data_IF_110290323647
#
_entry.id   IF_110290323647
#
_cell.length_a   1.000
_cell.length_b   1.000
_cell.length_c   1.000
_cell.angle_alpha   90.00
_cell.angle_beta   90.00
_cell.angle_gamma   90.00
#
_symmetry.space_group_name_H-M   'P 1'
#
loop_
_entity.id
_entity.type
_entity.pdbx_description
1 polymer ?
#
# COMPACT_ATOMS: atom_id res chain seq x y z
N UNK A 1 16.18 -13.51 1.35
CA UNK A 1 15.64 -14.00 2.39
C UNK A 1 14.84 -15.13 1.74
N UNK A 2 14.05 -15.00 0.42
CA UNK A 2 13.45 -16.68 0.09
C UNK A 2 14.68 -17.03 -0.07
N UNK A 3 15.46 -17.22 -0.82
CA UNK A 3 16.81 -18.18 -0.44
C UNK A 3 17.21 -18.76 0.81
N UNK A 4 17.47 -17.98 1.56
CA UNK A 4 17.42 -18.49 3.03
C UNK A 4 16.28 -19.44 3.35
N UNK A 5 15.24 -19.15 3.14
CA UNK A 5 14.02 -20.25 3.22
C UNK A 5 13.81 -21.13 2.67
N UNK A 6 14.49 -21.26 1.57
CA UNK A 6 14.56 -22.34 0.67
C UNK A 6 15.00 -23.50 0.98
N UNK A 7 16.63 -22.95 1.72
CA UNK A 7 17.44 -23.65 2.29
C UNK A 7 16.93 -24.81 3.80
N UNK A 8 16.02 -23.94 4.03
CA UNK A 8 15.65 -24.13 5.51
C UNK A 8 16.30 -24.06 6.73
N UNK A 9 16.73 -22.95 6.58
CA UNK A 9 17.45 -21.58 7.51
C UNK A 9 15.90 -21.07 9.07
N UNK A 10 16.70 -21.04 10.11
CA UNK A 10 15.37 -20.45 10.76
C UNK A 10 15.31 -19.14 10.41
N UNK A 11 14.38 -17.97 10.72
CA UNK A 11 14.63 -16.76 10.74
C UNK A 11 15.82 -16.26 11.55
N UNK A 12 16.06 -16.53 12.58
CA UNK A 12 17.15 -15.87 13.37
C UNK A 12 18.78 -16.09 12.68
N UNK A 13 18.66 -17.40 12.14
CA UNK A 13 19.83 -17.79 11.29
C UNK A 13 20.19 -16.58 9.76
N UNK A 14 18.68 -16.80 9.95
CA UNK A 14 18.43 -15.68 9.11
C UNK A 14 19.00 -14.53 8.59
N UNK A 15 18.34 -13.39 9.91
CA UNK A 15 18.90 -12.61 11.08
C UNK A 15 20.38 -12.60 10.86
N UNK A 16 21.22 -13.07 11.16
CA UNK A 16 21.84 -12.78 11.51
C UNK A 16 23.28 -12.76 10.46
N UNK A 17 22.87 -14.02 9.31
CA UNK A 17 23.50 -13.85 8.36
C UNK A 17 23.49 -12.80 7.57
N UNK A 18 22.44 -11.77 7.23
CA UNK A 18 22.28 -11.08 6.51
C UNK A 18 22.28 -9.47 6.83
N UNK A 19 22.78 -9.80 8.53
CA UNK A 19 23.35 -8.59 8.93
C UNK A 19 24.84 -8.76 9.27
N UNK A 20 25.66 -9.83 8.90
CA UNK A 20 26.37 -10.07 9.16
C UNK A 20 27.32 -9.70 7.86
N UNK A 21 26.47 -10.10 6.48
CA UNK A 21 26.98 -9.75 5.12
C UNK A 21 26.71 -8.70 4.78
N UNK A 22 25.33 -7.49 5.25
CA UNK A 22 24.90 -6.76 4.75
C UNK A 22 24.96 -5.23 5.72
N UNK A 23 25.10 -5.47 7.09
CA UNK A 23 24.96 -4.82 7.91
C UNK A 23 26.85 -4.46 8.29
N UNK A 24 26.74 -3.40 9.06
CA UNK A 24 28.39 -2.84 9.72
C UNK A 24 28.48 -3.79 10.94
N UNK A 25 27.93 -5.32 11.08
CA UNK A 25 28.14 -6.19 11.81
C UNK A 25 27.29 -5.91 13.05
N UNK A 26 27.37 -7.01 13.89
CA UNK A 26 26.60 -6.78 15.26
C UNK A 26 27.89 -5.78 16.55
N UNK A 27 28.41 -4.55 15.58
CA UNK A 27 29.31 -3.66 16.43
C UNK A 27 28.38 -2.79 17.67
N UNK A 28 28.29 -2.60 18.73
CA UNK A 28 27.19 -1.55 19.14
C UNK A 28 27.18 -0.48 19.00
N UNK A 29 25.62 -0.31 18.13
CA UNK A 29 25.56 0.98 18.13
C UNK A 29 25.28 0.95 16.20
N UNK A 30 25.95 -0.43 15.68
CA UNK A 30 25.74 -0.19 14.16
C UNK A 30 24.09 -0.26 13.81
N UNK A 31 24.09 0.03 12.66
CA UNK A 31 22.74 0.40 11.37
C UNK A 31 22.56 -1.36 11.32
N UNK A 32 21.70 -2.03 11.54
CA UNK A 32 21.48 -2.82 10.95
C UNK A 32 20.69 -3.41 9.65
N UNK A 33 20.69 -3.86 8.37
CA UNK A 33 20.22 -3.93 7.43
C UNK A 33 19.09 -4.40 7.45
N UNK A 34 18.93 -5.33 8.16
CA UNK A 34 17.53 -5.93 8.47
C UNK A 34 17.01 -6.26 10.32
N UNK A 35 15.64 -5.67 10.28
CA UNK A 35 14.99 -5.89 11.39
C UNK A 35 15.05 -7.42 11.73
N UNK A 36 15.20 -8.17 12.83
CA UNK A 36 14.19 -9.35 13.43
C UNK A 36 13.21 -9.75 13.04
N UNK A 37 12.19 -8.38 13.13
CA UNK A 37 10.67 -8.61 12.94
C UNK A 37 10.27 -8.54 11.07
N UNK A 38 11.21 -7.97 10.45
CA UNK A 38 11.38 -8.16 8.62
C UNK A 38 11.15 -8.99 8.30
N UNK A 39 12.30 -9.72 9.16
CA UNK A 39 12.66 -11.85 8.60
C UNK A 39 11.98 -12.37 9.36
N UNK A 40 11.31 -12.02 9.56
CA UNK A 40 10.29 -12.98 10.45
C UNK A 40 8.50 -12.90 9.13
N UNK A 41 8.48 -11.54 9.36
CA UNK A 41 7.46 -11.28 8.83
C UNK A 41 7.67 -11.51 7.04
N UNK A 42 8.82 -11.51 6.66
CA UNK A 42 8.81 -12.48 4.75
C UNK A 42 8.75 -13.60 4.82
N UNK A 43 9.22 -14.61 6.31
CA UNK A 43 9.34 -15.55 6.67
C UNK A 43 7.54 -16.73 6.55
N UNK A 44 7.04 -15.27 7.24
CA UNK A 44 5.83 -15.83 7.57
C UNK A 44 4.80 -15.88 6.36
N UNK A 45 5.46 -15.14 4.92
CA UNK A 45 4.80 -14.82 3.63
C UNK A 45 4.80 -16.08 3.00
N UNK A 46 6.38 -16.69 2.96
CA UNK A 46 6.94 -17.70 2.20
C UNK A 46 5.97 -19.26 2.84
N UNK A 47 6.25 -19.11 4.11
CA UNK A 47 4.67 -19.94 4.47
C UNK A 47 3.50 -20.28 4.17
N UNK A 48 2.96 -19.11 3.62
CA UNK A 48 1.77 -19.19 2.99
C UNK A 48 1.86 -19.13 1.63
N UNK A 49 2.94 -19.15 1.29
CA UNK A 49 3.07 -20.11 -0.42
C UNK A 49 3.34 -18.73 -1.25
N UNK A 50 3.22 -17.08 -0.19
CA UNK A 50 3.40 -16.22 -1.52
C UNK A 50 5.23 -15.94 -1.17
N UNK A 51 5.26 -16.56 -2.41
CA UNK A 51 7.12 -16.16 -2.70
C UNK A 51 7.11 -14.60 -3.35
N UNK A 52 6.11 -14.03 -3.46
CA UNK A 52 6.64 -12.99 -4.23
C UNK A 52 7.02 -11.52 -3.63
N UNK A 53 8.37 -11.24 -4.21
CA UNK A 53 9.11 -10.41 -3.48
C UNK A 53 8.59 -8.85 -3.84
N UNK A 54 7.54 -8.85 -4.57
CA UNK A 54 6.90 -7.28 -4.92
C UNK A 54 6.75 -6.89 -3.59
N UNK A 55 6.48 -5.74 -3.31
CA UNK A 55 5.29 -4.91 -2.77
C UNK A 55 4.07 -4.47 -3.20
N UNK A 56 2.97 -5.30 -2.47
CA UNK A 56 1.61 -5.50 -3.09
C UNK A 56 1.28 -4.09 -2.86
N UNK A 57 0.46 -3.71 -4.20
CA UNK A 57 -0.04 -2.25 -3.86
C UNK A 57 -0.44 -1.70 -3.11
N UNK A 58 -0.20 -0.76 -2.67
CA UNK A 58 -0.44 0.41 -1.46
C UNK A 58 -1.72 0.74 -1.34
N UNK A 59 -2.70 0.03 -0.83
CA UNK A 59 -3.77 0.65 -0.45
C UNK A 59 -3.51 1.71 0.14
N UNK A 60 -3.97 3.03 -0.67
CA UNK A 60 -4.21 4.15 0.03
C UNK A 60 -5.05 4.52 1.14
N UNK A 61 -5.18 5.68 1.59
CA UNK A 61 -6.83 5.74 2.16
C UNK A 61 -7.50 5.55 1.30
N UNK A 62 -8.81 4.25 2.28
CA UNK A 62 -10.13 3.83 1.60
C UNK A 62 -10.99 5.15 1.65
N UNK A 63 -11.18 5.31 0.59
CA UNK A 63 -12.17 6.92 0.48
C UNK A 63 -14.08 5.72 0.48
N UNK A 64 -14.70 6.49 1.60
CA UNK A 64 -15.90 5.98 1.72
C UNK A 64 -17.06 5.74 0.41
N UNK A 65 -16.27 7.38 -0.12
CA UNK A 65 -17.25 7.17 -1.94
C UNK A 65 -16.40 7.12 -2.87
N UNK A 66 -17.12 6.02 -3.69
CA UNK A 66 -16.19 5.55 -5.33
C UNK A 66 -16.89 6.56 -6.48
N UNK A 67 -16.11 6.50 -7.20
CA UNK A 67 -16.08 7.18 -8.26
C UNK A 67 -17.20 6.97 -9.39
N UNK A 68 -17.88 5.86 -9.02
CA UNK A 68 -19.02 5.78 -9.86
C UNK A 68 -20.56 6.32 -9.40
N UNK A 69 -20.13 6.29 -7.73
CA UNK A 69 -20.95 7.10 -7.12
C UNK A 69 -21.37 8.56 -7.38
N UNK A 70 -20.24 9.14 -7.50
CA UNK A 70 -20.00 10.57 -7.89
C UNK A 70 -20.31 10.21 -9.41
N UNK A 71 -20.23 10.08 -10.53
CA UNK A 71 -20.85 9.34 -11.52
C UNK A 71 -22.46 9.45 -11.69
N UNK A 72 -22.94 8.81 -11.19
CA UNK A 72 -24.64 8.37 -10.90
C UNK A 72 -25.27 9.81 -10.17
N UNK A 73 -24.54 10.36 -9.06
CA UNK A 73 -24.73 11.24 -9.21
C UNK A 73 -24.86 12.86 -9.85
N UNK A 74 -23.88 12.69 -10.52
CA UNK A 74 -24.17 13.63 -12.12
C UNK A 74 -24.87 13.44 -13.26
N UNK A 75 -25.48 11.98 -13.17
CA UNK A 75 -26.54 11.82 -14.25
C UNK A 75 -27.52 11.77 -13.86
N UNK A 76 -27.94 11.76 -12.06
CA UNK A 76 -29.34 11.66 -11.47
C UNK A 76 -29.61 13.44 -11.63
N UNK A 77 -28.75 14.54 -12.26
CA UNK A 77 -28.66 15.76 -11.90
C UNK A 77 -28.71 16.54 -13.92
N UNK A 78 -29.89 16.41 -14.76
CA UNK A 78 -29.71 15.66 -15.92
C UNK A 78 -28.92 17.85 -16.26
N UNK A 79 -29.11 18.71 -15.43
CA UNK A 79 -29.07 19.68 -15.93
C UNK A 79 -27.99 20.84 -14.96
N UNK A 80 -26.99 21.06 -14.85
CA UNK A 80 -26.02 22.29 -14.68
C UNK A 80 -25.53 21.98 -13.34
N UNK A 81 -25.79 21.14 -12.56
CA UNK A 81 -25.24 20.67 -11.18
C UNK A 81 -24.26 21.76 -10.96
N UNK A 82 -23.80 22.25 -9.65
CA UNK A 82 -23.07 23.59 -9.65
C UNK A 82 -22.09 22.25 -8.49
N UNK A 83 -20.73 22.49 -8.45
CA UNK A 83 -19.73 21.42 -7.59
C UNK A 83 -20.04 21.40 -6.37
N UNK A 84 -20.69 22.66 -5.79
CA UNK A 84 -21.40 22.93 -4.25
C UNK A 84 -22.37 21.91 -3.80
N UNK A 85 -23.40 22.00 -4.50
CA UNK A 85 -24.94 20.81 -4.46
C UNK A 85 -24.36 19.52 -4.78
N UNK A 86 -23.59 18.89 -5.80
CA UNK A 86 -22.97 17.89 -5.66
C UNK A 86 -22.08 17.45 -4.84
N UNK A 87 -21.19 18.43 -3.75
CA UNK A 87 -20.56 17.95 -2.72
C UNK A 87 -21.29 17.78 -1.20
N UNK A 88 -22.90 18.43 -1.66
CA UNK A 88 -23.23 18.67 -0.19
C UNK A 88 -24.31 16.70 -0.75
N UNK A 89 -24.44 16.50 -1.91
CA UNK A 89 -25.34 15.38 -1.90
C UNK A 89 -24.43 13.89 -1.98
N UNK A 90 -23.07 14.11 -2.41
CA UNK A 90 -22.29 13.37 -2.47
C UNK A 90 -21.23 13.12 -0.93
N UNK A 91 -21.71 14.17 0.24
CA UNK A 91 -20.75 14.08 1.65
C UNK A 91 -19.15 14.24 0.89
N UNK A 92 -18.71 14.95 0.62
CA UNK A 92 -17.58 15.51 -0.07
C UNK A 92 -16.77 16.78 0.24
N UNK A 93 -15.76 17.49 0.12
CA UNK A 93 -15.92 18.29 -0.11
C UNK A 93 -15.50 18.68 -0.79
N UNK A 94 -15.71 20.25 -1.81
CA UNK A 94 -15.98 20.69 -3.34
C UNK A 94 -14.04 20.44 -3.60
N UNK A 95 -13.09 20.48 -2.94
CA UNK A 95 -11.81 20.58 -3.51
C UNK A 95 -11.71 18.55 -3.77
N UNK A 96 -11.86 17.68 -2.71
CA UNK A 96 -11.78 16.29 -2.78
C UNK A 96 -13.09 16.32 -4.33
N UNK A 97 -13.89 16.57 -4.71
CA UNK A 97 -14.94 16.32 -5.97
C UNK A 97 -13.75 16.48 -6.95
N UNK A 98 -13.56 17.83 -6.68
CA UNK A 98 -12.95 18.98 -8.32
C UNK A 98 -11.46 17.99 -8.54
N UNK A 99 -11.29 17.48 -7.47
CA UNK A 99 -9.64 16.61 -7.95
C UNK A 99 -10.00 15.14 -8.18
N UNK A 100 -11.20 14.48 -7.90
CA UNK A 100 -11.62 13.95 -8.73
C UNK A 100 -12.24 13.05 -9.51
N UNK A 101 -12.97 14.65 -9.80
CA UNK A 101 -13.88 15.04 -11.48
C UNK A 101 -12.51 14.76 -12.38
N UNK A 102 -11.65 15.85 -12.09
CA UNK A 102 -10.62 15.76 -12.96
C UNK A 102 -9.36 14.46 -13.41
N UNK A 103 -9.60 13.66 -12.31
CA UNK A 103 -8.84 11.98 -12.40
C UNK A 103 -10.25 11.38 -13.42
N UNK A 104 -11.42 11.30 -13.14
CA UNK A 104 -12.03 10.42 -13.84
C UNK A 104 -12.15 10.80 -15.58
N UNK A 105 -12.41 12.33 -15.94
CA UNK A 105 -12.18 12.96 -17.12
C UNK A 105 -10.64 12.30 -17.75
N UNK A 106 -9.30 12.11 -16.69
CA UNK A 106 -7.93 12.04 -17.74
C UNK A 106 -8.26 10.70 -18.08
N UNK A 107 -8.34 9.26 -17.18
CA UNK A 107 -9.05 8.05 -17.10
C UNK A 107 -9.56 7.62 -18.52
N UNK A 108 -10.18 8.59 -18.97
CA UNK A 108 -10.90 8.40 -20.54
C UNK A 108 -10.40 8.69 -21.64
#
# INVERSE_FOLDING_TARGET
MLFHFDQGYTPRDSYEIINLVYGPGSEEGGEVAVTLRTVVKWFKRYQAGDRSTDDKPRIGRTTRVTDDQILDALKDNENSVTLKELSQQVNLSISSLSIRLKKIRKTK
#
